data_IF_499848233812
#
_entry.id   IF_499848233812
#
_cell.length_a   1.000
_cell.length_b   1.000
_cell.length_c   1.000
_cell.angle_alpha   90.00
_cell.angle_beta   90.00
_cell.angle_gamma   90.00
#
_symmetry.space_group_name_H-M   'P 1'
#
loop_
_entity.id
_entity.type
_entity.pdbx_description
1 polymer ?
#
# COMPACT_ATOMS: atom_id res chain seq x y z
N UNK A 1 -11.08 4.15 -27.79
CA UNK A 1 -10.53 4.52 -26.75
C UNK A 1 -10.25 3.35 -26.15
N UNK A 2 -8.27 2.96 -26.38
CA UNK A 2 -7.76 2.04 -25.97
C UNK A 2 -6.75 2.74 -24.66
N UNK A 3 -6.08 2.70 -23.74
CA UNK A 3 -5.38 2.53 -22.71
C UNK A 3 -5.47 3.53 -21.46
N UNK A 4 -6.70 3.82 -21.33
CA UNK A 4 -6.94 4.73 -20.28
C UNK A 4 -6.72 3.48 -19.22
N UNK A 5 -5.83 3.74 -18.01
CA UNK A 5 -6.04 2.21 -17.40
C UNK A 5 -6.33 3.30 -15.83
N UNK A 6 -6.43 3.82 -15.69
CA UNK A 6 -7.43 5.11 -14.58
C UNK A 6 -8.32 5.69 -14.58
N UNK A 7 -9.22 5.58 -14.15
CA UNK A 7 -11.19 6.43 -13.91
C UNK A 7 -10.84 7.87 -13.78
N UNK A 8 -11.56 8.37 -14.92
CA UNK A 8 -11.96 10.02 -15.12
C UNK A 8 -12.13 10.78 -14.07
N UNK A 9 -11.32 11.95 -13.47
CA UNK A 9 -11.79 12.17 -12.60
C UNK A 9 -13.39 12.64 -12.35
N UNK A 10 -13.69 12.88 -10.89
CA UNK A 10 -14.90 12.74 -10.78
C UNK A 10 -15.56 11.21 -10.52
N UNK A 11 -14.75 9.45 -10.89
CA UNK A 11 -15.18 8.76 -11.19
C UNK A 11 -14.85 7.92 -9.75
N UNK A 12 -14.16 8.24 -8.74
CA UNK A 12 -13.45 7.83 -7.69
C UNK A 12 -14.87 7.50 -6.89
N UNK A 13 -14.42 6.00 -6.09
CA UNK A 13 -15.42 5.73 -5.39
C UNK A 13 -15.58 6.55 -3.99
N UNK A 14 -16.84 6.47 -3.69
CA UNK A 14 -17.29 7.77 -2.43
C UNK A 14 -17.61 6.51 -1.26
N UNK A 15 -17.58 6.87 -0.25
CA UNK A 15 -17.71 6.03 0.80
C UNK A 15 -18.91 7.10 1.16
N UNK A 16 -20.11 6.02 1.38
CA UNK A 16 -21.56 7.03 1.17
C UNK A 16 -21.78 7.74 2.94
N UNK A 17 -21.94 9.05 2.55
CA UNK A 17 -21.88 10.27 3.45
C UNK A 17 -22.75 9.77 5.12
N UNK A 18 -23.51 8.61 5.21
CA UNK A 18 -24.05 8.75 6.47
C UNK A 18 -23.72 6.86 6.80
N UNK A 19 -22.74 6.66 6.13
CA UNK A 19 -21.95 5.26 6.95
C UNK A 19 -21.66 4.97 8.33
N UNK A 20 -21.93 3.98 8.55
CA UNK A 20 -21.52 4.17 9.85
C UNK A 20 -20.15 3.92 10.07
N UNK A 21 -19.41 3.69 11.21
CA UNK A 21 -17.65 3.34 11.62
C UNK A 21 -17.56 1.52 11.07
N UNK A 22 -18.78 1.00 11.27
CA UNK A 22 -18.85 -0.23 11.21
C UNK A 22 -18.76 -0.48 9.54
N UNK A 23 -19.47 0.19 8.68
CA UNK A 23 -19.76 0.04 7.35
C UNK A 23 -18.27 0.40 6.72
N UNK A 24 -17.83 2.05 7.10
CA UNK A 24 -16.69 1.93 6.72
C UNK A 24 -15.10 1.26 6.76
N UNK A 25 -15.29 0.43 8.15
CA UNK A 25 -14.29 -0.41 8.34
C UNK A 25 -14.35 -1.26 7.12
N UNK A 26 -15.09 -2.06 7.04
CA UNK A 26 -16.23 -2.86 5.85
C UNK A 26 -15.52 -2.85 4.88
N UNK A 27 -16.05 -1.57 4.31
CA UNK A 27 -15.34 -0.95 2.86
C UNK A 27 -14.19 -0.62 2.85
N UNK A 28 -13.36 -0.51 3.75
CA UNK A 28 -12.21 -0.99 4.02
C UNK A 28 -11.35 -2.32 3.39
N UNK A 29 -11.95 -3.28 4.42
CA UNK A 29 -11.53 -4.30 4.65
C UNK A 29 -11.73 -5.05 3.36
N UNK A 30 -12.64 -4.87 2.43
CA UNK A 30 -12.99 -5.39 1.25
C UNK A 30 -12.03 -4.67 -0.04
N UNK A 31 -11.80 -3.31 0.38
CA UNK A 31 -10.18 -2.76 -0.70
C UNK A 31 -9.11 -3.20 -0.12
N UNK A 32 -8.80 -3.81 1.17
CA UNK A 32 -7.81 -4.78 1.51
C UNK A 32 -7.21 -5.73 0.80
N UNK A 33 -8.38 -6.84 1.08
CA UNK A 33 -8.92 -7.86 0.31
C UNK A 33 -8.58 -8.42 -1.28
N UNK A 34 -8.96 -6.70 -1.78
CA UNK A 34 -8.72 -6.47 -3.41
C UNK A 34 -7.44 -6.26 -3.63
N UNK A 35 -6.73 -5.59 -2.74
CA UNK A 35 -4.96 -4.69 -2.77
C UNK A 35 -4.46 -6.30 -2.82
N UNK A 36 -4.86 -7.19 -1.66
CA UNK A 36 -4.15 -8.07 -1.88
C UNK A 36 -3.78 -9.60 -2.79
N UNK A 37 -5.17 -9.78 -3.40
CA UNK A 37 -5.67 -10.48 -4.91
C UNK A 37 -4.65 -9.85 -6.06
N UNK A 38 -4.34 -8.73 -5.89
CA UNK A 38 -3.78 -7.91 -7.08
C UNK A 38 -2.00 -8.31 -6.67
N UNK A 39 -1.71 -7.76 -5.42
CA UNK A 39 -0.56 -8.41 -5.33
C UNK A 39 -0.09 -10.08 -5.54
N UNK A 40 -0.90 -10.70 -4.86
CA UNK A 40 -0.74 -11.69 -5.22
C UNK A 40 -0.91 -12.40 -6.37
N UNK A 41 -1.60 -12.26 -7.32
CA UNK A 41 -1.30 -12.39 -8.98
C UNK A 41 -0.49 -11.64 -9.64
N UNK A 42 0.17 -10.62 -8.99
CA UNK A 42 1.68 -10.03 -9.18
C UNK A 42 2.66 -10.81 -9.33
N UNK A 43 3.05 -11.16 -7.62
CA UNK A 43 3.70 -12.29 -7.50
C UNK A 43 3.43 -13.80 -8.35
N UNK A 44 2.30 -13.99 -8.50
CA UNK A 44 2.21 -15.44 -9.25
C UNK A 44 2.60 -15.38 -10.44
N UNK A 45 2.36 -14.25 -11.19
CA UNK A 45 2.90 -14.28 -12.69
C UNK A 45 4.64 -13.94 -12.65
N UNK A 46 5.12 -13.75 -11.31
CA UNK A 46 6.36 -13.24 -11.65
C UNK A 46 7.13 -14.99 -11.37
N UNK A 47 6.69 -15.52 -10.69
CA UNK A 47 7.58 -16.95 -10.14
C UNK A 47 6.88 -18.24 -11.01
N UNK A 48 5.68 -18.11 -11.70
CA UNK A 48 5.30 -18.82 -12.65
C UNK A 48 3.77 -19.56 -11.77
N UNK A 49 3.25 -20.43 -12.88
CA UNK A 49 2.33 -21.21 -12.11
C UNK A 49 2.44 -22.69 -11.04
N UNK A 50 3.32 -22.84 -11.45
CA UNK A 50 4.39 -23.88 -10.17
C UNK A 50 4.91 -23.11 -8.96
N UNK A 51 5.45 -22.25 -9.06
CA UNK A 51 6.18 -21.43 -7.69
C UNK A 51 5.49 -21.15 -6.78
N UNK A 52 5.85 -21.49 -5.49
CA UNK A 52 5.93 -20.95 -3.92
C UNK A 52 5.46 -19.48 -3.63
N UNK A 53 4.14 -19.33 -3.87
CA UNK A 53 3.34 -18.37 -4.02
C UNK A 53 3.47 -17.52 -2.55
N UNK A 54 3.86 -18.48 -1.44
CA UNK A 54 4.07 -18.19 -0.26
C UNK A 54 5.16 -17.73 0.39
N UNK A 55 6.40 -18.40 -0.56
CA UNK A 55 7.80 -17.91 0.28
C UNK A 55 7.66 -16.68 -0.90
N UNK A 56 7.33 -16.65 -2.00
CA UNK A 56 7.30 -15.13 -2.54
C UNK A 56 6.54 -14.47 -1.70
N UNK A 57 5.70 -14.27 -1.30
CA UNK A 57 4.81 -13.22 -0.31
C UNK A 57 5.16 -13.24 1.05
N UNK A 58 6.18 -14.00 1.84
CA UNK A 58 6.88 -13.54 2.73
C UNK A 58 8.35 -12.55 2.17
N UNK A 59 9.18 -13.19 1.10
CA UNK A 59 9.78 -12.59 0.83
C UNK A 59 9.71 -10.87 0.55
N UNK A 60 8.53 -10.55 -0.47
CA UNK A 60 8.19 -9.62 -0.39
C UNK A 60 7.71 -8.67 0.60
N UNK A 61 6.89 -9.21 1.43
CA UNK A 61 6.84 -8.70 3.03
C UNK A 61 7.73 -8.25 3.77
N UNK A 62 8.90 -8.84 3.62
CA UNK A 62 10.23 -8.88 4.44
C UNK A 62 11.01 -7.51 3.74
N UNK A 63 11.24 -7.46 2.11
CA UNK A 63 11.38 -6.32 1.71
C UNK A 63 11.10 -5.09 1.82
N UNK A 64 9.55 -4.86 2.04
CA UNK A 64 8.82 -4.03 2.25
C UNK A 64 8.82 -3.38 3.42
N UNK A 65 9.26 -4.26 4.34
CA UNK A 65 9.45 -3.75 5.51
C UNK A 65 10.77 -2.81 5.67
N UNK A 66 11.89 -3.60 5.03
CA UNK A 66 12.66 -2.88 5.48
C UNK A 66 12.97 -1.75 4.42
N UNK A 67 12.55 -1.26 3.54
CA UNK A 67 12.20 -0.58 2.69
C UNK A 67 11.33 0.52 3.91
N UNK A 68 10.12 0.29 4.54
CA UNK A 68 9.06 1.12 5.14
C UNK A 68 10.68 1.46 6.41
N UNK A 69 11.54 0.61 6.80
CA UNK A 69 12.00 1.29 7.99
C UNK A 69 13.04 2.45 7.27
N UNK A 70 13.63 1.92 6.23
CA UNK A 70 14.75 2.95 5.90
C UNK A 70 14.08 4.37 5.69
N UNK A 71 12.87 3.99 5.19
CA UNK A 71 11.70 5.55 5.00
C UNK A 71 11.63 6.33 6.18
N UNK A 72 11.44 5.45 7.21
CA UNK A 72 11.30 6.32 8.96
C UNK A 72 12.47 6.39 9.67
N UNK A 73 13.66 5.77 9.13
CA UNK A 73 14.79 6.15 9.74
C UNK A 73 15.02 7.36 8.94
N UNK A 74 15.40 7.95 8.15
CA UNK A 74 15.74 9.17 6.84
C UNK A 74 14.54 10.43 7.57
N UNK A 75 13.53 10.00 7.47
CA UNK A 75 12.40 10.70 8.07
C UNK A 75 12.74 11.66 9.65
N UNK A 76 12.87 10.44 10.36
CA UNK A 76 13.78 10.97 11.81
C UNK A 76 14.85 11.56 11.54
N UNK A 77 15.78 11.46 10.87
CA UNK A 77 17.32 11.93 10.46
C UNK A 77 16.55 13.57 10.19
N UNK A 78 15.69 13.96 9.40
CA UNK A 78 15.45 15.01 8.77
C UNK A 78 14.86 16.15 9.80
N UNK A 79 13.98 15.21 10.79
CA UNK A 79 13.45 15.92 11.87
C UNK A 79 14.24 16.41 13.17
N UNK A 80 15.23 15.74 13.41
CA UNK A 80 16.21 15.83 14.00
C UNK A 80 17.18 16.58 13.45
N UNK A 81 17.63 17.17 12.39
CA UNK A 81 18.54 17.84 11.29
C UNK A 81 17.97 19.59 11.84
N UNK A 82 15.89 19.10 11.37
CA UNK A 82 15.72 21.05 11.45
C UNK A 82 15.45 21.22 13.10
N UNK A 83 15.52 20.36 14.21
CA UNK A 83 15.09 21.09 15.66
C UNK A 83 16.76 21.30 16.20
N UNK A 84 18.26 20.66 15.78
CA UNK A 84 19.19 21.05 16.45
C UNK A 84 19.89 22.51 15.41
N UNK A 85 19.30 23.39 14.78
CA UNK A 85 19.75 24.58 14.10
C UNK A 85 18.96 25.94 14.52
N UNK A 86 18.12 26.18 15.39
CA UNK A 86 17.24 27.05 16.07
C UNK A 86 17.68 27.36 17.24
N UNK A 87 18.87 27.75 17.86
CA UNK A 87 19.44 27.49 18.45
C UNK A 87 20.83 28.40 18.86
N UNK A 88 20.68 29.33 18.54
CA UNK A 88 22.13 30.52 18.71
C UNK A 88 21.49 31.74 18.39
#
# INVERSE_FOLDING_TARGET
MAGQLMPPPGCEPRVPEDATPEECIRIWVDLMDACEQFLLAGLRREIGPHGDLKAAYRRWYAEQMEEHDQMIRRMAERLNARGGGDGR
#
